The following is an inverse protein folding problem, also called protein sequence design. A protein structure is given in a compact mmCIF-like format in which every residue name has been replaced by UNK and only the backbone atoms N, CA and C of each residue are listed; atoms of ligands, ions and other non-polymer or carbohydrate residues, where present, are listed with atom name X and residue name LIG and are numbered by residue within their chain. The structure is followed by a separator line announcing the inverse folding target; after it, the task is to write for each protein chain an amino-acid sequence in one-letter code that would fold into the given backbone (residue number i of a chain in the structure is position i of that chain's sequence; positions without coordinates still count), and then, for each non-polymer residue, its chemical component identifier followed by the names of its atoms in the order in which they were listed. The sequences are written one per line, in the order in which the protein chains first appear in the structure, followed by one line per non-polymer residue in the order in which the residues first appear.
data_IF_170449590374
#
_entry.id   IF_170449590374
#
_cell.length_a   1.000
_cell.length_b   1.000
_cell.length_c   1.000
_cell.angle_alpha   90.00
_cell.angle_beta   90.00
_cell.angle_gamma   90.00
#
_symmetry.space_group_name_H-M   'P 1'
#
loop_
_entity.id
_entity.type
_entity.pdbx_description
1 polymer ?
#
# COMPACT_ATOMS: atom_id res chain seq x y z
N UNK A 1 5.03 5.72 6.09
CA UNK A 1 4.58 4.43 5.39
C UNK A 1 4.65 5.51 4.10
N UNK A 2 6.43 5.35 3.51
CA UNK A 2 6.79 5.22 2.35
C UNK A 2 7.49 4.52 1.38
N UNK A 3 8.44 3.67 2.47
CA UNK A 3 9.28 2.90 1.78
C UNK A 3 8.64 1.77 0.63
N UNK A 4 7.64 1.43 0.84
CA UNK A 4 6.87 0.28 -0.03
C UNK A 4 6.47 1.11 -1.14
N UNK A 5 5.87 1.98 -1.14
CA UNK A 5 4.84 3.06 -2.35
C UNK A 5 6.25 3.06 -2.75
N UNK A 6 7.60 3.40 -2.54
CA UNK A 6 8.53 3.29 -3.33
C UNK A 6 9.43 2.29 -4.68
N UNK A 7 8.90 1.14 -3.58
CA UNK A 7 9.38 -0.24 -4.48
C UNK A 7 8.41 -0.85 -5.24
N UNK A 8 7.08 -0.26 -4.87
CA UNK A 8 5.88 -0.54 -6.24
C UNK A 8 6.27 0.22 -7.04
N UNK A 9 6.47 1.34 -6.80
CA UNK A 9 6.70 2.22 -8.20
C UNK A 9 7.79 2.05 -9.10
N UNK A 10 8.86 1.00 -8.20
CA UNK A 10 10.23 0.88 -9.21
C UNK A 10 9.41 -0.59 -9.79
N UNK A 11 8.65 -1.46 -9.79
CA UNK A 11 8.04 -2.85 -10.41
C UNK A 11 8.27 -3.68 -8.76
N UNK A 12 9.01 -3.51 -7.77
CA UNK A 12 9.73 -4.81 -6.71
C UNK A 12 8.42 -4.99 -5.71
N UNK A 13 7.67 -5.56 -6.27
CA UNK A 13 6.03 -5.95 -5.60
C UNK A 13 6.40 -6.72 -4.61
N UNK A 14 7.23 -7.40 -5.07
CA UNK A 14 7.75 -8.68 -3.58
C UNK A 14 7.94 -8.37 -2.70
N UNK A 15 9.65 -7.08 -2.56
CA UNK A 15 10.22 -6.43 -1.67
C UNK A 15 8.93 -6.20 -1.16
N UNK A 16 8.63 -5.18 -1.81
CA UNK A 16 7.72 -4.35 -1.09
C UNK A 16 6.12 -4.75 0.27
N UNK A 17 5.83 -6.15 -0.55
CA UNK A 17 5.22 -7.60 0.35
C UNK A 17 5.40 -7.58 1.10
N UNK A 18 6.79 -7.96 1.26
CA UNK A 18 7.64 -8.19 2.55
C UNK A 18 7.65 -7.00 3.33
N UNK A 19 8.68 -6.28 3.02
CA UNK A 19 8.30 -4.71 4.05
C UNK A 19 7.24 -4.44 4.58
N UNK A 20 5.49 -4.46 3.91
CA UNK A 20 4.58 -4.05 4.65
C UNK A 20 4.52 -5.46 5.56
N UNK A 21 4.32 -6.70 5.27
CA UNK A 21 4.54 -7.88 6.22
C UNK A 21 4.96 -7.99 7.86
N UNK A 22 6.27 -7.44 7.50
CA UNK A 22 6.96 -6.38 8.73
C UNK A 22 6.13 -5.75 10.00
N UNK A 23 4.91 -5.19 9.05
CA UNK A 23 4.31 -4.61 9.91
C UNK A 23 2.75 -5.01 9.98
N UNK A 24 2.54 -5.49 8.95
CA UNK A 24 0.84 -5.72 9.08
C UNK A 24 1.38 -7.68 8.11
N UNK A 25 0.41 -8.09 9.03
CA UNK A 25 0.56 -9.63 8.93
C UNK A 25 -0.36 -9.97 7.84
N UNK A 26 -1.55 -9.16 7.68
CA UNK A 26 -2.63 -9.22 7.05
C UNK A 26 -2.67 -8.09 5.81
N UNK A 27 -2.20 -7.74 4.71
CA UNK A 27 -2.02 -6.38 4.24
C UNK A 27 -2.86 -6.58 2.82
N UNK A 28 -3.56 -7.57 2.48
CA UNK A 28 -4.46 -8.11 1.71
C UNK A 28 -6.31 -7.42 2.55
N UNK A 29 -6.22 -7.92 3.59
CA UNK A 29 -7.47 -7.98 4.05
C UNK A 29 -7.46 -6.45 4.47
N UNK A 30 -6.73 -6.27 4.86
CA UNK A 30 -6.22 -4.18 5.56
C UNK A 30 -6.78 -3.94 4.29
N UNK A 31 -6.00 -4.50 3.04
CA UNK A 31 -6.78 -3.25 1.67
C UNK A 31 -8.34 -3.67 1.28
N UNK A 32 -8.71 -4.55 1.85
CA UNK A 32 -10.66 -4.18 1.94
C UNK A 32 -11.64 -4.31 2.76
N UNK A 33 -10.80 -4.03 4.23
CA UNK A 33 -11.63 -3.75 5.67
C UNK A 33 -11.09 -2.50 6.24
N UNK A 34 -10.05 -2.16 5.89
CA UNK A 34 -9.62 -0.55 6.54
C UNK A 34 -10.68 0.46 6.33
N UNK A 35 -10.79 1.21 6.75
CA UNK A 35 -11.48 2.65 6.56
C UNK A 35 -10.52 3.48 5.89
N UNK A 36 -9.35 3.23 5.71
CA UNK A 36 -8.43 3.72 4.86
C UNK A 36 -7.96 5.49 5.44
N UNK A 37 -7.57 5.39 6.67
CA UNK A 37 -6.96 6.54 7.63
C UNK A 37 -5.92 7.03 6.73
N UNK A 38 -4.97 6.41 6.42
CA UNK A 38 -3.62 6.79 5.96
C UNK A 38 -3.47 7.58 4.49
N UNK A 39 -5.28 7.36 3.96
CA UNK A 39 -5.59 8.40 2.64
C UNK A 39 -5.74 9.43 2.97
N UNK A 40 -6.52 9.84 3.86
CA UNK A 40 -7.26 10.83 4.70
C UNK A 40 -6.35 11.94 5.12
N UNK A 41 -4.82 11.27 5.31
CA UNK A 41 -3.52 12.31 6.31
C UNK A 41 -2.62 11.99 4.52
N UNK A 42 -2.73 11.64 4.09
CA UNK A 42 -1.82 11.81 2.46
C UNK A 42 -1.65 13.09 2.36
N UNK A 43 -0.57 13.83 2.47
CA UNK A 43 0.04 15.10 2.23
C UNK A 43 -0.42 15.49 0.34
N UNK A 44 -0.62 14.38 -0.34
CA UNK A 44 -1.28 14.54 -2.03
C UNK A 44 -2.46 15.29 -2.20
N UNK A 45 -3.31 15.10 -1.24
CA UNK A 45 -4.53 15.44 -0.61
C UNK A 45 -4.27 17.14 -1.53
N UNK A 46 -3.88 17.64 -0.61
CA UNK A 46 -3.41 19.66 -1.67
C UNK A 46 -2.69 19.80 -2.34
N UNK A 47 -2.43 18.41 -3.52
CA UNK A 47 -2.00 18.81 -4.80
C UNK A 47 -2.27 18.33 -5.99
N UNK A 48 -3.17 16.92 -5.57
CA UNK A 48 -3.61 16.00 -6.66
C UNK A 48 -4.81 15.01 -6.37
N UNK A 49 -4.96 13.66 -6.90
CA UNK A 49 -5.52 12.53 -5.96
C UNK A 49 -5.11 12.14 -4.93
N UNK A 50 -5.90 11.59 -4.17
CA UNK A 50 -5.24 10.64 -2.73
C UNK A 50 -4.56 9.02 -3.01
N UNK A 51 -3.45 9.27 -2.97
CA UNK A 51 -3.10 7.79 -3.66
C UNK A 51 -4.03 6.69 -2.77
N UNK A 52 -4.24 5.44 -4.19
CA UNK A 52 -5.08 4.81 -3.64
C UNK A 52 -4.29 3.47 -2.65
N UNK A 53 -3.90 3.59 -1.68
CA UNK A 53 -2.84 2.87 -0.50
C UNK A 53 -4.04 1.46 -0.82
N UNK A 54 -4.88 1.46 -0.63
CA UNK A 54 -5.81 0.39 -0.26
C UNK A 54 -5.48 -0.33 -1.63
N UNK A 55 -5.73 0.05 -3.07
CA UNK A 55 -5.39 -0.76 -3.72
C UNK A 55 -4.25 -1.43 -4.14
N UNK A 56 -2.88 -0.30 -3.96
CA UNK A 56 -1.58 -0.85 -3.86
C UNK A 56 -1.83 -2.18 -2.89
N UNK A 57 -1.88 -1.96 -1.85
CA UNK A 57 -1.99 -3.32 -0.53
C UNK A 57 -2.62 -4.48 -1.52
N UNK A 58 -3.91 -4.52 -1.69
CA UNK A 58 -4.57 -5.27 -2.91
C UNK A 58 -4.01 -6.09 -3.93
N UNK A 59 -2.93 -5.27 -4.68
CA UNK A 59 -2.25 -5.71 -5.91
C UNK A 59 -0.57 -5.99 -5.71
N UNK A 60 -0.17 -5.76 -4.58
CA UNK A 60 1.31 -6.15 -3.85
C UNK A 60 0.26 -7.99 -3.61
N UNK A 61 -0.25 -8.33 -2.60
CA UNK A 61 -0.70 -9.34 -2.31
C UNK A 61 -1.18 -10.38 -3.68
N UNK A 62 -2.12 -9.94 -4.87
CA UNK A 62 -2.39 -10.22 -5.59
C UNK A 62 -0.94 -11.21 -6.77
N UNK A 63 0.45 -10.06 -6.80
CA UNK A 63 1.44 -10.58 -7.39
C UNK A 63 2.42 -11.68 -6.23
N UNK A 64 1.83 -12.51 -5.37
CA UNK A 64 2.82 -13.13 -4.46
C UNK A 64 1.75 -14.83 -5.31
N UNK A 65 0.54 -14.75 -5.93
CA UNK A 65 -0.07 -16.03 -6.13
C UNK A 65 0.07 -16.22 -7.70
#
# INVERSE_FOLDING_TARGET
MQGYIDLISQGKFKEAYELVRERVHFSGVLGRICHHPCEEKCNRKDFDELLAIASLKRHQEYQRV
#
